data_IF_497969123317
#
_entry.id   IF_497969123317
#
_cell.length_a   1.000
_cell.length_b   1.000
_cell.length_c   1.000
_cell.angle_alpha   90.00
_cell.angle_beta   90.00
_cell.angle_gamma   90.00
#
_symmetry.space_group_name_H-M   'P 1'
#
loop_
_entity.id
_entity.type
_entity.pdbx_description
1 polymer ?
#
# COMPACT_ATOMS: atom_id res chain seq x y z
N UNK A 1 67.26 49.68 -5.57
CA UNK A 1 65.92 48.97 -5.67
C UNK A 1 66.15 47.63 -5.06
N UNK A 2 65.51 47.09 -4.01
CA UNK A 2 65.34 45.99 -3.62
C UNK A 2 64.48 45.49 -3.65
N UNK A 3 63.89 44.48 -4.50
CA UNK A 3 62.54 44.01 -4.73
C UNK A 3 62.87 42.20 -3.24
N UNK A 4 62.16 42.65 -1.96
CA UNK A 4 62.29 41.89 -1.20
C UNK A 4 60.86 40.86 -1.78
N UNK A 5 61.48 39.37 -2.14
CA UNK A 5 60.80 37.95 -2.40
C UNK A 5 60.41 37.80 -0.26
N UNK A 6 59.25 38.02 -0.62
CA UNK A 6 57.75 37.56 0.55
C UNK A 6 57.84 36.51 0.15
N UNK A 7 58.63 35.55 0.35
CA UNK A 7 57.96 33.59 0.04
C UNK A 7 57.49 33.43 1.85
N UNK A 8 56.03 33.38 1.27
CA UNK A 8 55.23 32.74 1.74
C UNK A 8 55.66 31.55 2.74
N UNK A 9 56.39 31.37 3.66
CA UNK A 9 56.76 29.87 4.43
C UNK A 9 55.06 29.61 4.59
N UNK A 10 54.16 28.25 4.48
CA UNK A 10 53.57 27.62 4.64
C UNK A 10 54.04 26.33 5.67
N UNK A 11 53.77 27.36 7.22
CA UNK A 11 53.81 26.17 7.90
C UNK A 11 53.36 25.08 8.10
N UNK A 12 54.62 23.98 8.26
CA UNK A 12 54.82 22.38 7.76
C UNK A 12 53.43 21.82 8.50
N UNK A 13 52.88 22.30 10.23
CA UNK A 13 52.04 22.29 10.90
C UNK A 13 50.79 22.48 10.17
N UNK A 14 50.22 23.31 9.76
CA UNK A 14 49.09 24.04 8.59
C UNK A 14 49.22 22.48 7.76
N UNK A 15 50.14 21.63 6.89
CA UNK A 15 50.22 20.49 5.99
C UNK A 15 49.84 19.58 6.85
N UNK A 16 50.25 19.11 7.55
CA UNK A 16 49.95 17.66 8.47
C UNK A 16 48.73 17.67 8.77
N UNK A 17 48.15 19.12 9.13
CA UNK A 17 46.67 19.25 9.99
C UNK A 17 45.76 18.88 8.63
N UNK A 18 46.12 19.48 7.75
CA UNK A 18 44.97 19.41 6.43
C UNK A 18 45.33 17.72 5.97
N UNK A 19 46.67 16.99 5.90
CA UNK A 19 46.74 15.74 5.72
C UNK A 19 46.17 14.59 6.42
N UNK A 20 45.45 14.88 8.02
CA UNK A 20 45.22 14.16 8.84
C UNK A 20 43.64 14.50 8.39
N UNK A 21 43.22 15.43 7.97
CA UNK A 21 42.12 15.77 7.81
C UNK A 21 41.29 15.20 6.37
N UNK A 22 42.38 14.87 5.25
CA UNK A 22 42.22 14.51 4.15
C UNK A 22 41.79 12.85 4.21
N UNK A 23 42.73 12.47 5.05
CA UNK A 23 43.03 10.85 5.08
C UNK A 23 41.44 10.33 6.56
N UNK A 24 41.08 11.43 7.06
CA UNK A 24 39.28 11.00 8.11
C UNK A 24 38.51 11.23 6.69
N UNK A 25 38.24 12.04 6.01
CA UNK A 25 37.49 11.60 4.98
C UNK A 25 37.87 10.81 4.23
N UNK A 26 38.41 10.30 3.65
CA UNK A 26 38.88 9.41 2.72
C UNK A 26 38.45 8.07 3.38
N UNK A 27 38.81 7.97 5.04
CA UNK A 27 38.34 6.80 5.30
C UNK A 27 36.77 6.54 5.54
N UNK A 28 35.90 7.54 5.06
CA UNK A 28 34.51 7.92 5.88
C UNK A 28 34.07 7.35 4.23
N UNK A 29 34.64 7.74 3.26
CA UNK A 29 33.44 7.61 2.07
C UNK A 29 33.50 6.23 1.69
N UNK A 30 34.52 4.98 1.81
CA UNK A 30 34.00 3.84 1.13
C UNK A 30 32.81 3.41 2.31
N UNK A 31 32.81 3.26 3.44
CA UNK A 31 31.36 2.82 4.08
C UNK A 31 30.28 3.29 3.65
N UNK A 32 30.03 4.48 3.20
CA UNK A 32 28.98 5.49 3.00
C UNK A 32 28.87 5.16 1.50
N UNK A 33 29.46 4.76 -0.02
CA UNK A 33 29.59 4.22 -0.71
C UNK A 33 28.67 3.10 -0.83
N UNK A 34 29.54 2.04 0.35
CA UNK A 34 28.39 0.88 0.46
C UNK A 34 27.18 1.15 0.82
N UNK A 35 26.72 2.06 1.62
CA UNK A 35 25.41 2.00 2.03
C UNK A 35 24.42 2.69 1.13
N UNK A 36 25.55 3.55 0.04
CA UNK A 36 24.66 3.81 -0.73
C UNK A 36 24.53 3.47 -1.81
N UNK A 37 25.36 1.64 -2.19
CA UNK A 37 25.00 1.04 -3.32
C UNK A 37 23.82 -0.29 -2.18
N UNK A 38 23.55 -0.16 -0.97
CA UNK A 38 22.49 -1.22 -0.28
C UNK A 38 21.34 -0.57 -0.75
N UNK A 39 21.64 0.88 -0.28
CA UNK A 39 20.21 1.83 -0.35
C UNK A 39 19.97 1.38 -1.93
N UNK A 40 20.42 1.83 -2.65
CA UNK A 40 20.08 1.24 -4.44
C UNK A 40 19.58 0.15 -4.60
N UNK A 41 20.15 -0.92 -4.14
CA UNK A 41 19.29 -2.17 -4.27
C UNK A 41 18.03 -2.83 -3.71
N UNK A 42 18.27 -1.61 -2.36
CA UNK A 42 16.31 -1.66 -1.81
C UNK A 42 15.61 -0.75 -2.34
N UNK A 43 15.84 0.19 -3.34
CA UNK A 43 15.05 1.03 -3.76
C UNK A 43 14.86 0.01 -5.35
N UNK A 44 15.49 -0.63 -5.75
CA UNK A 44 15.43 -1.32 -7.64
C UNK A 44 14.40 -2.45 -6.73
N UNK A 45 14.52 -2.98 -5.69
CA UNK A 45 13.90 -4.29 -5.13
C UNK A 45 12.16 -3.65 -5.19
N UNK A 46 12.29 -2.58 -4.19
CA UNK A 46 10.71 -1.65 -4.26
C UNK A 46 10.19 -1.46 -5.19
N UNK A 47 10.71 -0.85 -6.03
CA UNK A 47 10.28 -0.36 -7.71
C UNK A 47 9.56 -1.72 -8.36
N UNK A 48 10.65 -2.59 -7.84
CA UNK A 48 9.75 -4.01 -8.92
C UNK A 48 8.55 -4.58 -8.19
N UNK A 49 8.97 -4.67 -7.01
CA UNK A 49 7.68 -4.55 -6.05
C UNK A 49 6.43 -4.20 -6.78
N UNK A 50 6.56 -2.64 -6.40
CA UNK A 50 5.46 -1.86 -6.68
C UNK A 50 5.07 -2.01 -8.30
N UNK A 51 6.11 -2.33 -9.31
CA UNK A 51 5.63 -2.44 -10.91
C UNK A 51 4.71 -3.99 -10.60
N UNK A 52 5.09 -5.10 -10.02
CA UNK A 52 4.23 -6.05 -10.02
C UNK A 52 3.00 -5.71 -9.60
N UNK A 53 2.72 -4.97 -8.32
CA UNK A 53 1.38 -4.37 -7.44
C UNK A 53 0.91 -3.40 -8.71
N UNK A 54 0.78 -2.61 -9.25
CA UNK A 54 0.55 -1.89 -10.80
C UNK A 54 -0.20 -3.00 -11.59
N UNK A 55 0.71 -4.09 -12.38
CA UNK A 55 0.33 -4.60 -12.92
C UNK A 55 -0.54 -5.49 -12.68
N UNK A 56 -1.08 -5.62 -10.89
CA UNK A 56 -2.13 -6.96 -10.40
C UNK A 56 -3.09 -5.31 -10.78
N UNK A 57 -3.34 -4.37 -10.88
CA UNK A 57 -4.18 -3.71 -10.68
C UNK A 57 -4.54 -3.08 -12.18
N UNK A 58 -3.88 -3.56 -12.90
CA UNK A 58 -4.09 -3.15 -14.47
C UNK A 58 -4.75 -4.48 -14.87
N UNK A 59 -4.66 -5.91 -13.96
CA UNK A 59 -5.92 -6.71 -13.96
C UNK A 59 -7.03 -6.33 -13.89
N UNK A 60 -7.53 -5.30 -14.79
CA UNK A 60 -8.85 -4.93 -14.30
C UNK A 60 -9.64 -6.19 -14.29
N UNK A 61 -10.34 -6.52 -12.86
CA UNK A 61 -11.24 -6.93 -12.56
C UNK A 61 -12.70 -6.13 -13.42
N UNK A 62 -12.82 -6.67 -14.67
CA UNK A 62 -13.98 -6.39 -15.29
C UNK A 62 -15.39 -6.48 -14.28
N UNK A 63 -16.20 -6.14 -13.62
CA UNK A 63 -17.58 -6.63 -13.23
C UNK A 63 -18.03 -6.54 -14.40
N UNK A 64 -19.15 -7.72 -14.81
CA UNK A 64 -19.56 -7.91 -16.34
C UNK A 64 -20.30 -5.95 -16.26
N UNK A 65 -19.93 -5.26 -17.25
CA UNK A 65 -21.31 -4.46 -17.34
C UNK A 65 -22.92 -4.53 -17.33
N UNK A 66 -22.80 -3.57 -16.56
CA UNK A 66 -24.68 -3.71 -15.97
C UNK A 66 -25.70 -3.86 -17.32
N UNK A 67 -26.58 -4.45 -17.26
CA UNK A 67 -27.82 -4.42 -17.60
C UNK A 67 -28.48 -3.90 -16.32
N UNK A 68 -29.54 -2.64 -16.84
CA UNK A 68 -30.29 -1.60 -15.71
C UNK A 68 -31.51 -3.14 -14.93
N UNK A 69 -31.52 -2.98 -14.43
CA UNK A 69 -32.49 -3.91 -13.07
C UNK A 69 -33.95 -3.03 -13.67
N UNK A 70 -34.60 -3.28 -14.11
CA UNK A 70 -36.47 -2.60 -14.19
C UNK A 70 -36.89 -2.06 -12.48
N UNK A 71 -37.04 -1.17 -12.22
CA UNK A 71 -37.16 -0.51 -10.76
C UNK A 71 -38.77 -1.11 -10.59
N UNK A 72 -38.69 -2.00 -9.94
CA UNK A 72 -39.64 -2.93 -9.23
C UNK A 72 -39.34 -3.40 -7.65
N UNK A 73 -39.47 -3.12 -6.73
CA UNK A 73 -39.45 -3.25 -5.14
C UNK A 73 -38.43 -3.82 -4.58
N UNK A 74 -38.40 -4.53 -3.09
CA UNK A 74 -39.33 -4.62 -1.93
C UNK A 74 -38.58 -3.52 -1.27
N UNK A 75 -38.42 -3.62 0.42
CA UNK A 75 -37.40 -3.48 1.26
C UNK A 75 -35.91 -4.46 0.84
N UNK A 76 -35.00 -3.43 0.41
CA UNK A 76 -34.08 -4.07 0.11
C UNK A 76 -33.30 -4.60 1.28
N UNK A 77 -32.61 -5.74 1.33
CA UNK A 77 -31.97 -6.04 2.62
C UNK A 77 -30.43 -6.45 2.20
N UNK A 78 -29.71 -5.66 2.77
CA UNK A 78 -28.57 -5.84 2.45
C UNK A 78 -28.40 -7.49 2.33
N UNK A 79 -27.34 -7.84 0.98
CA UNK A 79 -27.56 -9.05 0.83
C UNK A 79 -26.22 -9.88 1.81
N UNK A 80 -26.14 -10.73 2.52
CA UNK A 80 -25.57 -11.61 2.89
C UNK A 80 -24.00 -12.23 2.74
N UNK A 81 -22.99 -12.00 3.43
CA UNK A 81 -21.43 -12.46 2.75
C UNK A 81 -21.82 -14.16 2.71
N UNK A 82 -20.96 -14.54 1.78
CA UNK A 82 -21.25 -15.83 1.34
C UNK A 82 -20.06 -17.08 1.91
N UNK A 83 -20.37 -17.94 2.43
CA UNK A 83 -19.98 -19.10 3.22
C UNK A 83 -18.63 -19.41 2.43
N UNK A 84 -19.17 -19.56 0.79
CA UNK A 84 -17.60 -20.14 -0.12
C UNK A 84 -18.07 -19.33 -0.83
N UNK A 85 -16.67 -19.07 -1.00
CA UNK A 85 -15.73 -17.46 -2.35
C UNK A 85 -15.38 -18.74 -3.59
N UNK A 86 -15.89 -18.56 -4.71
CA UNK A 86 -15.53 -18.91 -5.99
C UNK A 86 -15.89 -17.42 -6.65
N UNK A 87 -14.88 -17.28 -7.74
CA UNK A 87 -14.75 -15.96 -8.21
C UNK A 87 -15.92 -15.75 -8.77
N UNK A 88 -17.17 -16.23 -8.78
CA UNK A 88 -18.48 -16.30 -10.00
C UNK A 88 -19.36 -15.86 -8.27
N UNK A 89 -19.41 -16.09 -7.63
CA UNK A 89 -20.29 -15.98 -6.29
C UNK A 89 -19.80 -14.95 -6.00
N UNK A 90 -18.49 -14.38 -5.50
CA UNK A 90 -18.06 -13.10 -5.49
C UNK A 90 -18.61 -11.74 -6.04
N UNK A 91 -18.13 -11.86 -7.29
CA UNK A 91 -18.76 -10.71 -8.23
C UNK A 91 -20.54 -11.17 -8.04
N UNK A 92 -21.08 -12.09 -8.47
CA UNK A 92 -22.60 -11.52 -7.86
C UNK A 92 -23.32 -10.75 -6.82
N UNK A 93 -22.21 -11.35 -5.83
CA UNK A 93 -22.34 -10.88 -4.48
C UNK A 93 -22.27 -9.08 -4.48
N UNK A 94 -21.02 -8.81 -5.09
CA UNK A 94 -20.28 -7.28 -5.39
C UNK A 94 -21.54 -7.09 -6.13
N UNK A 95 -22.17 -7.35 -6.80
CA UNK A 95 -22.90 -6.68 -8.05
C UNK A 95 -24.48 -6.55 -6.61
N UNK A 96 -24.92 -7.41 -6.34
CA UNK A 96 -25.65 -7.57 -5.53
C UNK A 96 -25.94 -6.55 -4.44
N UNK A 97 -24.70 -6.44 -3.58
CA UNK A 97 -24.40 -5.14 -2.83
C UNK A 97 -24.19 -3.74 -3.28
N UNK A 98 -23.97 -3.75 -4.21
CA UNK A 98 -23.64 -1.99 -5.19
C UNK A 98 -24.84 -1.93 -5.71
N UNK A 99 -25.89 -2.98 -5.60
CA UNK A 99 -27.04 -2.20 -6.40
C UNK A 99 -28.06 -2.03 -5.42
N UNK A 100 -27.73 -2.84 -4.04
CA UNK A 100 -28.02 -2.22 -2.79
C UNK A 100 -27.80 -0.58 -2.45
N UNK A 101 -26.60 -0.67 -2.27
CA UNK A 101 -25.73 0.95 -2.11
C UNK A 101 -26.38 1.77 -2.89
N UNK A 102 -26.87 1.77 -4.21
CA UNK A 102 -26.99 2.55 -5.39
C UNK A 102 -28.85 2.87 -4.74
N UNK A 103 -29.59 1.71 -4.75
CA UNK A 103 -30.88 2.10 -4.65
C UNK A 103 -31.26 2.57 -3.19
N UNK A 104 -30.21 2.16 -1.91
CA UNK A 104 -30.84 2.61 -0.86
C UNK A 104 -29.59 4.02 -0.54
N UNK A 105 -29.01 4.95 -1.21
CA UNK A 105 -28.42 5.72 -1.32
C UNK A 105 -27.33 5.80 -0.25
N UNK A 106 -26.73 4.92 0.13
CA UNK A 106 -25.80 4.46 1.20
C UNK A 106 -24.29 5.73 0.76
N UNK A 107 -23.83 6.30 1.85
CA UNK A 107 -23.11 7.09 2.21
C UNK A 107 -21.87 6.42 1.82
N UNK A 108 -20.44 6.84 1.05
CA UNK A 108 -19.56 5.94 0.66
C UNK A 108 -18.79 5.61 1.82
N UNK A 109 -19.03 6.11 3.14
CA UNK A 109 -18.08 6.02 4.45
C UNK A 109 -18.99 5.25 5.41
N UNK A 110 -20.26 4.57 4.60
CA UNK A 110 -21.30 3.71 5.57
C UNK A 110 -21.08 2.27 4.59
N UNK A 111 -20.80 2.58 3.84
CA UNK A 111 -20.74 1.10 3.15
C UNK A 111 -20.06 -0.24 3.40
N UNK A 112 -18.88 0.30 3.94
CA UNK A 112 -18.55 -1.02 4.21
C UNK A 112 -18.67 -1.53 5.96
N UNK A 113 -19.06 -0.33 6.70
CA UNK A 113 -19.90 -0.93 8.07
C UNK A 113 -20.91 -1.48 8.08
N UNK A 114 -22.01 -1.03 6.56
CA UNK A 114 -22.55 -2.43 5.92
C UNK A 114 -22.62 -3.38 5.60
N UNK A 115 -21.66 -3.38 5.03
CA UNK A 115 -21.14 -4.91 4.87
C UNK A 115 -20.87 -5.49 5.84
N UNK A 116 -20.10 -5.03 6.58
CA UNK A 116 -19.66 -5.73 7.53
C UNK A 116 -19.99 -6.32 8.64
N UNK A 117 -21.59 -5.88 8.92
CA UNK A 117 -22.64 -6.17 9.44
C UNK A 117 -23.19 -7.29 8.91
N UNK A 118 -22.86 -7.78 7.41
CA UNK A 118 -23.38 -8.93 6.89
C UNK A 118 -22.32 -10.51 6.82
N UNK A 119 -21.18 -10.12 8.14
CA UNK A 119 -20.14 -11.08 7.85
C UNK A 119 -20.71 -11.72 9.08
N UNK A 120 -20.49 -13.38 8.82
CA UNK A 120 -20.71 -14.48 10.36
C UNK A 120 -19.78 -13.90 11.43
N UNK A 121 -20.87 -13.52 12.04
CA UNK A 121 -19.55 -13.17 13.29
C UNK A 121 -18.78 -14.24 14.35
N UNK A 122 -18.96 -15.38 14.28
CA UNK A 122 -18.06 -16.32 14.63
C UNK A 122 -17.27 -17.13 13.01
N UNK A 123 -17.81 -16.10 12.07
CA UNK A 123 -16.67 -17.32 10.67
C UNK A 123 -15.06 -16.34 11.11
N UNK A 124 -14.34 -17.12 9.69
CA UNK A 124 -13.06 -16.46 9.80
C UNK A 124 -12.89 -14.83 9.24
N UNK A 125 -13.82 -15.39 7.90
CA UNK A 125 -14.23 -14.00 7.63
C UNK A 125 -14.19 -12.30 8.63
N UNK A 126 -14.93 -12.34 9.66
CA UNK A 126 -15.21 -11.68 10.01
C UNK A 126 -13.84 -11.44 11.20
N UNK A 127 -13.24 -12.36 11.61
CA UNK A 127 -12.32 -12.53 12.47
C UNK A 127 -10.92 -12.02 11.69
N UNK A 128 -11.22 -12.35 10.22
CA UNK A 128 -10.10 -11.42 9.69
C UNK A 128 -9.92 -9.92 9.51
N UNK A 129 -11.54 -9.69 9.01
CA UNK A 129 -11.32 -8.00 8.92
C UNK A 129 -11.48 -7.60 10.33
N UNK A 130 -11.36 -7.76 11.20
CA UNK A 130 -11.28 -7.50 12.41
C UNK A 130 -9.97 -7.20 12.61
N UNK A 131 -9.01 -7.96 12.13
CA UNK A 131 -7.23 -7.80 12.32
C UNK A 131 -6.99 -6.72 11.46
N UNK A 132 -7.33 -6.68 10.27
CA UNK A 132 -7.41 -5.76 9.21
C UNK A 132 -7.66 -4.35 9.80
N UNK A 133 -8.53 -4.50 10.38
CA UNK A 133 -9.07 -2.65 10.78
C UNK A 133 -7.86 -2.27 12.17
N UNK A 134 -7.81 -3.30 12.89
CA UNK A 134 -6.41 -2.94 14.18
C UNK A 134 -5.69 -3.01 13.00
N UNK A 135 -4.69 -3.33 12.18
CA UNK A 135 -3.58 -3.14 11.47
C UNK A 135 -4.03 -1.47 10.82
N UNK A 136 -5.02 -1.32 10.47
CA UNK A 136 -4.82 -0.07 9.71
C UNK A 136 -4.97 0.76 10.63
N UNK A 137 -5.40 0.86 12.05
CA UNK A 137 -5.51 1.94 12.79
C UNK A 137 -4.00 1.96 13.62
N UNK A 138 -3.04 0.90 13.63
CA UNK A 138 -1.68 1.24 14.25
C UNK A 138 -0.99 1.81 12.96
N UNK A 139 -1.00 1.56 11.53
CA UNK A 139 -0.38 2.57 10.27
C UNK A 139 -0.94 3.50 10.39
N UNK A 140 -1.86 3.58 10.43
CA UNK A 140 -2.75 4.96 9.55
C UNK A 140 -4.00 5.11 10.72
N UNK A 141 -4.08 6.10 11.56
CA UNK A 141 -5.07 6.06 12.17
C UNK A 141 -5.99 7.40 11.73
N UNK A 142 -5.57 7.54 10.51
CA UNK A 142 -6.69 8.77 9.72
C UNK A 142 -7.63 8.18 8.29
N UNK A 143 -7.21 7.33 8.12
CA UNK A 143 -7.25 6.40 6.63
C UNK A 143 -8.59 5.39 7.12
N UNK A 144 -9.49 5.79 6.44
CA UNK A 144 -10.62 4.83 6.55
C UNK A 144 -10.85 3.77 5.29
N UNK A 145 -10.98 2.75 5.54
CA UNK A 145 -10.58 1.86 4.29
C UNK A 145 -12.41 1.84 3.71
N UNK A 146 -12.00 2.40 2.02
CA UNK A 146 -13.45 2.59 1.56
C UNK A 146 -13.50 1.21 0.97
N UNK A 147 -15.07 1.29 0.17
CA UNK A 147 -15.32 -0.03 -0.22
C UNK A 147 -14.59 -0.54 -1.10
N UNK A 148 -14.10 0.11 -2.12
CA UNK A 148 -12.97 -0.53 -3.21
C UNK A 148 -12.40 -1.47 -2.88
N UNK A 149 -11.36 -0.62 -1.72
CA UNK A 149 -10.16 -1.17 -0.84
C UNK A 149 -10.73 -2.57 -0.49
N UNK A 150 -12.03 -2.61 0.34
CA UNK A 150 -12.30 -3.83 0.58
C UNK A 150 -12.30 -4.73 0.13
N UNK A 151 -13.17 -4.66 -1.26
CA UNK A 151 -13.05 -5.65 -2.32
C UNK A 151 -11.96 -6.41 -2.94
N UNK A 152 -10.96 -5.17 -2.83
CA UNK A 152 -9.82 -5.45 -3.33
C UNK A 152 -8.96 -6.71 -2.24
N UNK A 153 -9.17 -6.16 -0.77
CA UNK A 153 -8.30 -6.59 0.47
C UNK A 153 -9.32 -8.57 0.17
N UNK A 154 -10.63 -8.79 -0.06
CA UNK A 154 -11.35 -9.91 -0.14
C UNK A 154 -11.10 -10.35 -1.30
N UNK A 155 -10.95 -9.70 -2.45
CA UNK A 155 -9.91 -11.07 -3.57
C UNK A 155 -9.29 -11.33 -3.27
N UNK A 156 -7.92 -10.57 -2.33
CA UNK A 156 -6.72 -10.98 -2.37
C UNK A 156 -6.25 -12.36 -1.36
N UNK A 157 -7.42 -12.10 -0.13
CA UNK A 157 -7.57 -13.00 1.15
C UNK A 157 -7.84 -14.27 0.69
N UNK A 158 -9.53 -14.43 -0.15
CA UNK A 158 -10.13 -15.47 -0.57
C UNK A 158 -10.08 -16.08 -1.82
N UNK A 159 -9.50 -15.17 -2.71
CA UNK A 159 -9.65 -15.32 -4.67
C UNK A 159 -8.62 -15.85 -4.68
N UNK A 160 -6.97 -15.10 -4.65
CA UNK A 160 -5.78 -14.76 -4.96
C UNK A 160 -4.74 -15.74 -3.77
N UNK A 161 -4.95 -16.70 -3.35
CA UNK A 161 -4.44 -17.40 -1.58
C UNK A 161 -2.57 -17.96 -2.17
N UNK A 162 -2.68 -17.34 -2.93
CA UNK A 162 -0.91 -17.33 -3.49
C UNK A 162 0.14 -16.40 -3.74
N UNK A 163 0.52 -15.63 -2.75
CA UNK A 163 1.81 -15.20 -2.80
C UNK A 163 2.28 -15.20 -1.22
N UNK A 164 2.28 -16.51 -0.82
CA UNK A 164 3.61 -16.72 0.19
C UNK A 164 5.20 -16.75 -0.16
#
# INVERSE_FOLDING_TARGET
>A
MDLGCCESSVDSFSLDLLAKDINKCVRCIGPMANKFEDLGKRIQLMEKKLKKYQQYQEYKFEFPKEEKPSSNNPKVHIPAFPEKFDRAVFCKWVKDVELYFESGCVLEHEKVKHVVCTLPRDGETFKWWQGIEELSKTVDKIHVIKWNEMKRLVVYKFLCPKIV
#
